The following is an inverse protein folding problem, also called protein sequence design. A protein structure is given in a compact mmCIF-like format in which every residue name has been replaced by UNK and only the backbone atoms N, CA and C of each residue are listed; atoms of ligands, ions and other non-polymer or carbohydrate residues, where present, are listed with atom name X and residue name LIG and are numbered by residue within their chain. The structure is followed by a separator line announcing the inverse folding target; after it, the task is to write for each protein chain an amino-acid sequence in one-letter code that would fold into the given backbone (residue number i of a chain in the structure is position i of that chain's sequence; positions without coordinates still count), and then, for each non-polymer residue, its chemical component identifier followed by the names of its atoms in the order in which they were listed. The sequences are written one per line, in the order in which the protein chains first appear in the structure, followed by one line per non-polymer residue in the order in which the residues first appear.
data_IF_186139937349
#
_entry.id   IF_186139937349
#
_cell.length_a   1.000
_cell.length_b   1.000
_cell.length_c   1.000
_cell.angle_alpha   90.00
_cell.angle_beta   90.00
_cell.angle_gamma   90.00
#
_symmetry.space_group_name_H-M   'P 1'
#
loop_
_entity.id
_entity.type
_entity.pdbx_description
1 polymer ?
#
# COMPACT_ATOMS: atom_id res chain seq x y z
N UNK A 1 -22.83 5.03 0.29
CA UNK A 1 -21.41 4.99 1.06
C UNK A 1 -20.81 4.13 0.16
N UNK A 2 -19.88 4.99 -0.72
CA UNK A 2 -19.40 4.21 -1.61
C UNK A 2 -18.31 3.55 -1.40
N UNK A 3 -17.85 2.35 -1.54
CA UNK A 3 -16.55 2.08 -1.68
C UNK A 3 -15.45 2.64 -2.73
N UNK A 4 -14.00 3.02 -2.38
CA UNK A 4 -13.48 3.12 -3.56
C UNK A 4 -11.97 2.47 -3.15
N UNK A 5 -11.36 2.30 -4.03
CA UNK A 5 -10.19 1.48 -4.42
C UNK A 5 -8.71 2.19 -4.93
N UNK A 6 -7.94 2.46 -4.18
CA UNK A 6 -6.88 3.07 -4.75
C UNK A 6 -5.70 2.53 -4.53
N UNK A 7 -4.72 2.01 -5.72
CA UNK A 7 -3.14 1.69 -5.64
C UNK A 7 -2.22 2.27 -6.20
N UNK A 8 -1.37 2.61 -5.51
CA UNK A 8 0.35 3.31 -6.33
C UNK A 8 1.20 2.42 -5.97
N UNK A 9 2.60 2.98 -6.28
CA UNK A 9 3.57 2.56 -6.62
C UNK A 9 4.30 3.16 -6.16
N UNK A 10 4.99 3.46 -5.06
CA UNK A 10 6.63 4.79 -4.89
C UNK A 10 7.71 3.87 -4.70
N UNK A 11 8.77 4.39 -4.77
CA UNK A 11 10.39 4.12 -4.47
C UNK A 11 10.97 4.60 -3.35
N UNK A 12 11.31 3.37 -2.30
CA UNK A 12 11.83 3.89 -0.69
C UNK A 12 13.01 5.12 -1.38
N UNK A 13 13.31 5.67 -0.54
CA UNK A 13 14.65 6.93 -0.23
C UNK A 13 15.46 6.01 0.72
N UNK A 14 16.47 5.08 0.88
CA UNK A 14 17.32 4.74 1.30
C UNK A 14 17.65 5.58 2.49
N UNK A 15 18.19 7.01 1.77
CA UNK A 15 18.85 7.87 2.56
C UNK A 15 18.13 8.74 3.65
N UNK A 16 16.87 8.26 3.44
CA UNK A 16 15.92 8.75 4.49
C UNK A 16 15.21 7.85 5.56
N UNK A 17 15.97 6.79 5.76
CA UNK A 17 15.54 5.50 6.44
C UNK A 17 16.44 5.83 7.72
N UNK A 18 16.05 5.75 9.08
CA UNK A 18 16.55 5.79 10.30
C UNK A 18 17.09 4.50 10.68
N UNK A 19 15.95 3.84 10.94
CA UNK A 19 16.26 2.11 11.09
C UNK A 19 16.72 0.85 10.13
N UNK A 20 17.07 -0.09 10.05
CA UNK A 20 17.34 -1.22 9.60
C UNK A 20 15.71 -0.90 8.54
N UNK A 21 15.47 -1.81 7.47
CA UNK A 21 14.55 -1.67 6.93
C UNK A 21 13.51 -2.68 7.68
N UNK A 22 14.09 -3.62 8.36
CA UNK A 22 12.51 -4.84 9.23
C UNK A 22 12.35 -3.73 9.60
N UNK A 23 13.18 -3.35 10.56
CA UNK A 23 12.06 -2.01 11.58
C UNK A 23 11.49 -1.20 11.25
N UNK A 24 11.92 -0.78 9.98
CA UNK A 24 10.93 0.91 9.47
C UNK A 24 9.86 0.28 9.54
N UNK A 25 9.61 -0.83 8.68
CA UNK A 25 8.34 -1.85 7.98
C UNK A 25 7.59 -1.66 9.21
N UNK A 26 7.79 -2.28 10.11
CA UNK A 26 7.16 -2.76 11.75
C UNK A 26 6.86 -1.69 11.93
N UNK A 27 7.45 -0.61 12.42
CA UNK A 27 7.11 0.39 12.71
C UNK A 27 6.00 0.84 12.19
N UNK A 28 5.94 1.22 10.92
CA UNK A 28 5.25 2.01 10.09
C UNK A 28 3.94 1.35 9.83
N UNK A 29 3.89 -0.23 10.14
CA UNK A 29 2.81 -1.04 9.50
C UNK A 29 1.86 -0.86 11.21
N UNK A 30 2.31 -1.14 11.91
CA UNK A 30 2.01 -0.69 13.80
C UNK A 30 0.78 0.74 13.68
N UNK A 31 1.59 1.58 13.01
CA UNK A 31 0.69 3.20 12.85
C UNK A 31 -0.18 3.05 11.91
N UNK A 32 0.12 2.47 10.71
CA UNK A 32 -0.64 2.43 9.49
C UNK A 32 -2.07 1.60 9.88
N UNK A 33 -2.09 0.73 10.30
CA UNK A 33 -2.85 -0.54 10.92
C UNK A 33 -3.61 0.30 12.13
N UNK A 34 -3.26 0.92 12.97
CA UNK A 34 -3.74 1.91 14.07
C UNK A 34 -5.32 2.72 13.40
N UNK A 35 -4.70 3.83 12.49
CA UNK A 35 -5.22 4.46 11.58
C UNK A 35 -6.17 3.94 10.65
N UNK A 36 -5.75 3.10 10.11
CA UNK A 36 -6.45 2.14 8.87
C UNK A 36 -7.92 1.70 10.06
N UNK A 37 -7.75 1.24 11.23
CA UNK A 37 -8.75 0.74 12.16
C UNK A 37 -10.07 2.12 12.36
N UNK A 38 -9.62 2.52 13.09
CA UNK A 38 -10.21 3.89 12.82
C UNK A 38 -10.67 4.58 11.94
N UNK A 39 -10.38 4.46 10.52
CA UNK A 39 -10.77 4.92 9.29
C UNK A 39 -11.82 3.47 8.88
N UNK A 40 -11.82 3.04 8.91
CA UNK A 40 -12.25 1.91 8.19
C UNK A 40 -11.65 1.65 6.77
N UNK A 41 -10.75 1.52 6.87
CA UNK A 41 -9.81 1.33 5.65
C UNK A 41 -8.96 0.10 5.72
N UNK A 42 -9.32 -0.67 4.74
CA UNK A 42 -8.20 -2.07 4.86
C UNK A 42 -7.30 -1.98 3.50
N UNK A 43 -6.29 -2.84 3.42
CA UNK A 43 -5.29 -2.96 2.33
C UNK A 43 -4.03 -3.92 2.39
N UNK A 44 -3.15 -3.37 1.40
CA UNK A 44 -2.27 -3.99 1.76
C UNK A 44 -0.68 -3.53 1.24
N UNK A 45 0.44 -4.31 1.59
CA UNK A 45 1.51 -3.19 1.58
C UNK A 45 2.68 -4.58 1.12
N UNK A 46 2.87 -3.88 -0.44
CA UNK A 46 3.79 -5.01 -1.16
C UNK A 46 5.09 -4.37 -1.46
N UNK A 47 6.18 -5.14 -0.95
CA UNK A 47 7.47 -4.72 -0.79
C UNK A 47 8.38 -5.39 -2.03
N UNK A 48 8.66 -4.97 -3.08
CA UNK A 48 9.70 -5.48 -4.43
C UNK A 48 10.34 -4.70 -4.81
N UNK A 49 11.77 -5.57 -3.92
CA UNK A 49 13.13 -4.95 -4.23
C UNK A 49 12.82 -3.18 -3.67
N UNK A 50 12.86 -2.21 -4.40
CA UNK A 50 13.04 -0.55 -4.13
C UNK A 50 11.49 -0.28 -4.12
N UNK A 51 10.75 -0.85 -4.35
CA UNK A 51 9.44 -0.03 -4.57
C UNK A 51 8.36 -1.03 -3.70
N UNK A 52 7.24 0.31 -3.15
CA UNK A 52 6.52 -0.12 -2.67
C UNK A 52 5.05 0.23 -3.42
N UNK A 53 3.99 -1.39 -3.30
CA UNK A 53 3.17 -0.93 -3.80
C UNK A 53 2.19 -0.62 -2.60
N UNK A 54 1.08 0.22 -2.70
CA UNK A 54 -0.06 0.05 -1.46
C UNK A 54 -1.31 0.12 -2.71
N UNK A 55 -2.22 -0.68 -1.84
CA UNK A 55 -4.25 -0.65 -1.93
C UNK A 55 -4.40 -0.43 -0.60
N UNK A 56 -5.38 0.87 -0.76
CA UNK A 56 -6.27 0.84 0.21
C UNK A 56 -7.51 0.91 -0.54
N UNK A 57 -8.45 0.12 0.71
CA UNK A 57 -10.01 0.03 0.04
C UNK A 57 -10.74 0.85 1.42
N UNK A 58 -11.73 1.33 0.99
CA UNK A 58 -12.74 1.88 1.95
C UNK A 58 -13.39 3.45 1.52
N UNK A 59 -14.17 3.82 2.32
CA UNK A 59 -14.89 4.98 1.48
C UNK A 59 -13.96 5.73 1.62
N UNK A 60 -14.35 6.74 0.43
CA UNK A 60 -13.77 7.41 -0.72
C UNK A 60 -12.94 8.01 -0.11
N UNK A 61 -13.64 8.99 0.73
CA UNK A 61 -12.90 10.69 1.50
C UNK A 61 -11.89 9.92 2.61
N UNK A 62 -12.07 8.85 3.31
CA UNK A 62 -11.20 7.90 3.63
C UNK A 62 -9.65 7.39 3.32
N UNK A 63 -10.24 6.74 2.24
CA UNK A 63 -9.03 6.66 1.27
C UNK A 63 -8.46 7.72 0.83
N UNK A 64 -8.88 8.69 0.09
CA UNK A 64 -7.94 9.53 -0.46
C UNK A 64 -7.36 10.97 0.73
N UNK A 65 -7.66 10.79 2.22
CA UNK A 65 -7.18 11.41 3.24
C UNK A 65 -5.86 10.94 3.57
N UNK A 66 -5.80 9.20 3.42
CA UNK A 66 -4.67 8.04 3.55
C UNK A 66 -3.72 8.48 2.31
N UNK A 67 -4.11 8.03 1.23
CA UNK A 67 -3.55 8.59 0.04
C UNK A 67 -2.70 9.77 0.25
N UNK A 68 -3.19 10.93 0.59
CA UNK A 68 -2.63 12.12 0.80
C UNK A 68 -1.34 12.22 1.97
N UNK A 69 -1.73 11.82 3.25
CA UNK A 69 -0.45 11.44 4.21
C UNK A 69 0.22 10.35 3.42
N UNK A 70 0.45 9.90 2.61
CA UNK A 70 0.98 8.53 2.05
C UNK A 70 1.82 9.39 1.18
N UNK A 71 1.71 10.25 0.55
CA UNK A 71 2.10 11.42 -0.64
C UNK A 71 3.08 11.93 -0.15
N UNK A 72 2.74 12.57 1.30
CA UNK A 72 3.41 13.61 1.87
C UNK A 72 4.74 12.69 2.55
N UNK A 73 5.13 11.50 2.79
CA UNK A 73 5.80 10.83 3.45
C UNK A 73 7.35 11.23 2.70
N UNK A 74 8.26 11.39 3.38
CA UNK A 74 9.60 11.91 3.27
C UNK A 74 10.58 10.82 2.82
N UNK A 75 9.98 9.52 3.30
CA UNK A 75 10.65 8.18 2.60
C UNK A 75 10.47 7.65 1.20
N UNK A 76 9.32 8.51 0.90
CA UNK A 76 9.51 7.95 -0.49
C UNK A 76 9.31 8.93 -1.56
N UNK A 77 9.54 8.55 -2.51
CA UNK A 77 9.70 9.71 -3.92
C UNK A 77 9.20 8.48 -5.49
N UNK A 78 8.94 9.25 -6.24
CA UNK A 78 8.17 8.91 -7.46
C UNK A 78 6.78 7.89 -7.18
N UNK A 79 6.36 8.70 -6.48
CA UNK A 79 5.18 8.08 -6.38
C UNK A 79 3.59 8.38 -7.56
N UNK A 80 3.05 7.11 -7.58
CA UNK A 80 2.52 7.47 -8.90
C UNK A 80 1.16 5.99 -8.95
N UNK A 81 0.18 6.86 -9.26
CA UNK A 81 -1.23 6.13 -9.09
C UNK A 81 -1.36 5.24 -10.15
N UNK A 82 -1.68 3.85 -9.63
CA UNK A 82 -2.20 2.85 -10.79
C UNK A 82 -3.49 2.88 -10.93
N UNK A 83 -4.30 2.68 -9.64
CA UNK A 83 -5.80 2.66 -9.39
C UNK A 83 -6.33 3.60 -8.51
N UNK A 84 -7.27 4.11 -9.39
CA UNK A 84 -8.47 5.47 -8.78
C UNK A 84 -9.35 5.18 -9.08
N UNK A 85 -10.13 4.31 -8.53
CA UNK A 85 -11.45 4.29 -8.82
C UNK A 85 -12.55 3.40 -7.82
N UNK A 86 -14.09 3.66 -7.86
CA UNK A 86 -14.75 2.57 -7.52
C UNK A 86 -14.77 1.25 -7.16
N UNK A 87 -15.16 0.47 -6.37
CA UNK A 87 -14.80 -0.66 -6.14
C UNK A 87 -16.29 -1.45 -5.34
N UNK A 88 -16.70 -2.42 -6.12
CA UNK A 88 -17.92 -3.36 -5.99
C UNK A 88 -17.61 -3.91 -4.54
N UNK A 89 -16.67 -4.68 -4.24
CA UNK A 89 -15.89 -5.45 -3.32
C UNK A 89 -14.55 -5.07 -2.66
N UNK A 90 -14.30 -5.18 -1.67
CA UNK A 90 -12.85 -5.42 -1.20
C UNK A 90 -11.85 -6.84 -1.38
N UNK A 91 -10.82 -6.39 -1.86
CA UNK A 91 -9.62 -7.61 -1.97
C UNK A 91 -9.22 -7.59 -0.93
N UNK A 92 -8.87 -6.84 -0.01
CA UNK A 92 -8.32 -6.98 1.10
C UNK A 92 -9.47 -6.82 2.86
N UNK A 93 -10.72 -7.63 2.30
CA UNK A 93 -11.74 -7.43 3.56
C UNK A 93 -11.43 -7.10 4.80
N UNK A 94 -10.51 -8.68 5.09
CA UNK A 94 -10.38 -8.71 6.69
C UNK A 94 -8.59 -8.21 7.35
N UNK A 95 -7.89 -7.01 6.60
CA UNK A 95 -6.16 -6.79 6.46
C UNK A 95 -6.42 -5.45 6.99
N UNK A 96 -6.31 -5.01 7.62
CA UNK A 96 -5.97 -3.43 8.21
C UNK A 96 -4.74 -2.96 7.25
N UNK A 97 -3.63 -3.68 6.88
CA UNK A 97 -2.56 -3.66 6.40
C UNK A 97 -2.00 -4.58 6.21
N UNK A 98 -1.97 -5.68 4.85
CA UNK A 98 -1.90 -6.66 4.95
C UNK A 98 -0.09 -6.41 4.25
N UNK A 99 0.82 -7.20 4.79
CA UNK A 99 2.02 -6.97 4.48
C UNK A 99 2.57 -8.93 3.69
N UNK A 100 3.82 -8.15 2.69
CA UNK A 100 4.35 -8.98 1.84
C UNK A 100 5.86 -8.65 1.45
N UNK A 101 6.79 -9.26 1.92
CA UNK A 101 7.96 -8.94 0.85
C UNK A 101 7.81 -9.74 -0.52
N UNK A 102 8.21 -9.16 -1.52
CA UNK A 102 7.74 -10.22 -2.55
C UNK A 102 9.33 -9.89 -3.81
N UNK A 103 10.22 -9.39 -3.05
CA UNK A 103 11.48 -9.00 -3.70
C UNK A 103 12.15 -10.22 -4.70
N UNK A 104 11.34 -11.33 -4.77
CA UNK A 104 12.08 -12.43 -5.48
C UNK A 104 11.04 -11.97 -6.94
N UNK A 105 10.02 -11.74 -7.00
CA UNK A 105 9.26 -11.51 -7.64
C UNK A 105 8.49 -12.51 -8.33
N UNK A 106 8.88 -13.87 -7.68
CA UNK A 106 8.58 -15.30 -8.04
C UNK A 106 7.12 -15.16 -6.92
N UNK A 107 6.82 -15.57 -6.16
CA UNK A 107 5.42 -15.24 -5.16
C UNK A 107 4.42 -14.49 -5.72
N UNK A 108 4.88 -12.80 -6.19
CA UNK A 108 4.13 -12.24 -7.04
C UNK A 108 3.50 -13.04 -8.63
N UNK A 109 4.06 -13.47 -9.15
CA UNK A 109 3.81 -13.39 -9.89
C UNK A 109 2.33 -15.12 -10.02
N UNK A 110 3.02 -15.35 -8.58
CA UNK A 110 2.00 -16.36 -8.23
C UNK A 110 0.61 -16.36 -7.95
N UNK A 111 0.26 -14.78 -7.44
CA UNK A 111 -0.73 -14.29 -6.80
C UNK A 111 -1.72 -13.46 -7.62
N UNK A 112 -2.86 -14.01 -8.22
CA UNK A 112 -3.47 -13.58 -9.13
C UNK A 112 -3.94 -11.87 -9.03
N UNK A 113 -4.38 -11.59 -7.51
CA UNK A 113 -4.99 -10.46 -7.08
C UNK A 113 -3.65 -9.45 -7.31
N UNK A 114 -2.53 -10.21 -7.15
CA UNK A 114 -0.85 -8.94 -7.62
C UNK A 114 -1.01 -9.08 -8.80
N UNK A 115 -0.82 -9.65 -9.33
CA UNK A 115 -0.24 -9.88 -11.05
C UNK A 115 -0.71 -8.21 -11.77
N UNK A 116 -1.78 -8.24 -11.49
CA UNK A 116 -2.27 -7.00 -12.61
C UNK A 116 -1.26 -5.27 -12.00
N UNK A 117 -0.97 -5.48 -10.92
CA UNK A 117 -0.56 -4.49 -9.94
C UNK A 117 1.45 -4.52 -9.78
N UNK A 118 1.63 -5.57 -10.28
CA UNK A 118 3.31 -5.93 -10.99
C UNK A 118 3.54 -5.73 -11.85
N UNK A 119 2.49 -6.39 -13.44
CA UNK A 119 2.76 -5.63 -14.52
C UNK A 119 2.44 -4.48 -15.25
N UNK A 120 1.65 -3.66 -13.99
CA UNK A 120 1.62 -2.21 -14.52
C UNK A 120 2.85 -1.36 -15.49
N UNK A 121 2.92 -0.88 -16.34
CA UNK A 121 3.93 -0.20 -17.08
C UNK A 121 4.57 1.16 -16.21
#
# INVERSE_FOLDING_TARGET
MELYRACYRSRIKWDKMRLPLPDEIDKTLLRIRRINRKAGVTGALLLVDQHIIQVLEGHTGQVLDTVYCVMNDPRLNDIEGIIHEPADFRLFPNSLMFFRDLTDGRAAAQHEVLRPLLDHP
#
